data_IF_152219515692
#
_entry.id   IF_152219515692
#
_cell.length_a   1.000
_cell.length_b   1.000
_cell.length_c   1.000
_cell.angle_alpha   90.00
_cell.angle_beta   90.00
_cell.angle_gamma   90.00
#
_symmetry.space_group_name_H-M   'P 1'
#
loop_
_entity.id
_entity.type
_entity.pdbx_description
1 polymer ?
#
# COMPACT_ATOMS: atom_id res chain seq x y z
N UNK A 1 -68.68 -32.32 -8.11
CA UNK A 1 -67.80 -31.38 -8.40
C UNK A 1 -66.27 -31.47 -7.10
N UNK A 2 -65.50 -32.34 -7.38
CA UNK A 2 -64.17 -32.01 -6.38
C UNK A 2 -63.03 -31.17 -6.39
N UNK A 3 -62.71 -30.46 -6.11
CA UNK A 3 -62.05 -29.60 -5.79
C UNK A 3 -60.64 -30.30 -5.32
N UNK A 4 -59.71 -30.13 -6.25
CA UNK A 4 -58.37 -31.19 -5.89
C UNK A 4 -57.19 -29.45 -5.55
N UNK A 5 -56.96 -29.58 -4.17
CA UNK A 5 -56.05 -28.33 -4.07
C UNK A 5 -55.08 -28.57 -4.23
N UNK A 6 -53.63 -27.96 -5.15
CA UNK A 6 -52.58 -28.40 -5.43
C UNK A 6 -51.93 -27.39 -4.47
N UNK A 7 -50.73 -27.98 -3.64
CA UNK A 7 -49.74 -27.68 -2.52
C UNK A 7 -48.97 -27.56 -3.45
N UNK A 8 -48.42 -26.44 -4.03
CA UNK A 8 -47.00 -25.93 -4.55
C UNK A 8 -45.96 -25.58 -3.16
N UNK A 9 -45.11 -26.87 -2.75
CA UNK A 9 -44.36 -26.39 -1.95
C UNK A 9 -42.74 -25.79 -2.37
N UNK A 10 -42.60 -24.53 -2.04
CA UNK A 10 -41.60 -23.63 -2.34
C UNK A 10 -40.30 -24.03 -1.86
N UNK A 11 -39.68 -24.83 -2.45
CA UNK A 11 -38.11 -25.59 -1.44
C UNK A 11 -37.55 -23.93 -2.02
N UNK A 12 -37.40 -23.59 -0.91
CA UNK A 12 -36.10 -22.08 -0.99
C UNK A 12 -35.01 -23.09 -0.26
N UNK A 13 -34.00 -23.44 -1.15
CA UNK A 13 -32.76 -23.39 -1.05
C UNK A 13 -31.85 -22.26 -0.49
N UNK A 14 -31.73 -22.35 0.94
CA UNK A 14 -30.89 -21.70 1.61
C UNK A 14 -29.50 -22.32 1.58
N UNK A 15 -29.10 -21.59 0.33
CA UNK A 15 -27.20 -21.31 0.03
C UNK A 15 -26.75 -21.19 1.20
N UNK A 16 -26.35 -21.90 2.07
CA UNK A 16 -25.36 -21.07 3.17
C UNK A 16 -24.75 -21.57 2.19
N UNK A 17 -23.81 -19.88 1.93
CA UNK A 17 -22.17 -19.77 1.74
C UNK A 17 -21.37 -20.02 3.06
N UNK A 18 -20.88 -20.78 2.73
CA UNK A 18 -20.10 -20.70 3.54
C UNK A 18 -18.71 -19.33 4.22
N UNK A 19 -18.14 -19.44 5.60
CA UNK A 19 -18.38 -17.95 5.85
C UNK A 19 -16.72 -18.04 5.25
N UNK A 20 -16.45 -17.17 4.36
CA UNK A 20 -14.83 -16.57 4.29
C UNK A 20 -14.04 -17.09 4.73
N UNK A 21 -13.00 -17.50 4.26
CA UNK A 21 -11.72 -17.71 5.41
C UNK A 21 -10.53 -17.01 5.02
N UNK A 22 -9.24 -16.44 5.66
CA UNK A 22 -8.11 -16.11 5.67
C UNK A 22 -7.27 -17.78 5.12
N UNK A 23 -6.58 -17.06 4.38
CA UNK A 23 -5.68 -19.06 3.84
C UNK A 23 -5.09 -19.80 4.95
N UNK A 24 -4.65 -18.94 6.23
CA UNK A 24 -4.44 -20.01 7.76
C UNK A 24 -5.78 -20.91 8.10
N UNK A 25 -6.94 -20.21 7.32
CA UNK A 25 -8.39 -21.03 7.53
C UNK A 25 -8.89 -19.90 8.79
N UNK A 26 -8.11 -19.32 9.45
CA UNK A 26 -9.09 -18.15 9.90
C UNK A 26 -10.70 -17.81 9.72
N UNK A 27 -11.80 -17.43 10.38
CA UNK A 27 -12.23 -16.80 8.93
C UNK A 27 -12.47 -15.44 8.93
N UNK A 28 -12.74 -14.66 7.87
CA UNK A 28 -12.60 -13.23 7.76
C UNK A 28 -13.93 -12.75 8.53
N UNK A 29 -13.35 -11.56 9.10
CA UNK A 29 -14.32 -10.30 9.68
C UNK A 29 -15.27 -9.56 8.80
N UNK A 30 -16.78 -9.35 9.67
CA UNK A 30 -17.60 -8.98 8.59
C UNK A 30 -16.82 -7.18 8.31
N UNK A 31 -16.41 -6.57 9.12
CA UNK A 31 -15.88 -5.47 8.73
C UNK A 31 -14.90 -5.32 7.27
N UNK A 32 -14.66 -5.84 7.11
CA UNK A 32 -14.00 -7.01 5.98
C UNK A 32 -14.84 -6.33 4.71
N UNK A 33 -16.48 -7.01 4.76
CA UNK A 33 -17.48 -6.93 3.79
C UNK A 33 -18.36 -5.24 3.88
N UNK A 34 -17.84 -4.57 4.42
CA UNK A 34 -18.37 -2.85 4.91
C UNK A 34 -17.33 -2.30 4.44
N UNK A 35 -17.92 -1.08 3.33
CA UNK A 35 -16.91 -0.54 2.29
C UNK A 35 -17.75 0.35 2.06
N UNK A 36 -18.86 1.11 3.20
CA UNK A 36 -19.22 2.38 2.88
C UNK A 36 -18.31 3.37 3.39
N UNK A 37 -18.48 4.38 2.20
CA UNK A 37 -18.04 5.53 2.39
C UNK A 37 -18.21 6.19 3.96
N UNK A 38 -17.06 7.20 4.87
CA UNK A 38 -18.05 7.68 5.77
C UNK A 38 -18.61 8.86 5.15
N UNK A 39 -20.06 9.22 5.82
CA UNK A 39 -20.27 9.87 6.00
C UNK A 39 -19.95 11.45 6.61
N UNK A 40 -19.44 12.45 5.96
CA UNK A 40 -19.24 13.61 6.70
C UNK A 40 -20.12 14.40 7.65
N UNK A 41 -21.16 14.16 7.10
CA UNK A 41 -22.42 14.65 7.92
C UNK A 41 -22.38 14.66 9.42
N UNK A 42 -21.72 13.10 9.93
CA UNK A 42 -21.82 12.33 11.02
C UNK A 42 -20.24 12.89 11.96
N UNK A 43 -19.70 13.72 11.52
CA UNK A 43 -18.08 13.48 11.79
C UNK A 43 -17.56 14.95 13.09
N UNK A 44 -19.54 15.88 13.05
CA UNK A 44 -19.18 16.97 13.58
C UNK A 44 -18.81 17.86 12.92
N UNK A 45 -18.58 19.38 13.05
CA UNK A 45 -18.12 20.72 12.37
C UNK A 45 -17.35 20.57 11.16
N UNK A 46 -18.04 21.57 10.23
CA UNK A 46 -17.64 21.69 8.92
C UNK A 46 -16.36 23.23 8.96
N UNK A 47 -15.16 22.89 8.54
CA UNK A 47 -14.42 24.20 8.34
C UNK A 47 -13.63 24.01 7.44
N UNK A 48 -14.52 25.10 6.41
CA UNK A 48 -14.07 25.45 4.99
C UNK A 48 -12.64 25.99 5.19
N UNK A 49 -11.65 26.14 4.57
CA UNK A 49 -10.24 26.90 5.26
C UNK A 49 -10.48 28.01 4.24
N UNK A 50 -10.95 28.21 3.50
CA UNK A 50 -11.56 30.32 2.65
C UNK A 50 -12.05 30.99 3.80
N UNK A 51 -13.05 30.85 4.60
CA UNK A 51 -14.02 31.15 5.34
C UNK A 51 -12.87 31.68 6.44
N UNK A 52 -11.86 30.76 6.76
CA UNK A 52 -10.69 31.24 7.75
C UNK A 52 -9.44 31.94 6.84
N UNK A 53 -9.61 32.39 5.60
CA UNK A 53 -8.97 33.30 4.85
C UNK A 53 -7.62 32.54 4.45
N UNK A 54 -7.70 31.18 3.98
CA UNK A 54 -6.88 30.36 2.73
C UNK A 54 -7.77 31.44 1.05
N UNK A 55 -6.69 31.10 0.42
CA UNK A 55 -7.38 31.42 -1.05
C UNK A 55 -6.91 30.77 -1.97
N UNK A 56 -7.66 30.77 -2.81
CA UNK A 56 -7.21 29.97 -4.11
C UNK A 56 -6.23 30.55 -4.70
N UNK A 57 -5.25 30.06 -4.76
CA UNK A 57 -3.90 30.53 -5.31
C UNK A 57 -2.83 29.65 -4.78
N UNK A 58 -1.86 28.83 -6.17
CA UNK A 58 -1.28 27.99 -6.33
C UNK A 58 -0.11 28.12 -5.94
N UNK A 59 0.70 29.72 -5.73
CA UNK A 59 1.77 29.78 -5.47
C UNK A 59 2.51 29.89 -4.68
N UNK A 60 1.10 30.73 -3.45
CA UNK A 60 1.05 31.15 -2.33
C UNK A 60 1.26 29.90 -0.78
N UNK A 61 1.93 30.14 -0.49
CA UNK A 61 2.30 28.98 0.58
C UNK A 61 0.71 29.37 1.78
N UNK A 62 0.25 28.33 2.62
CA UNK A 62 -0.61 28.84 3.10
C UNK A 62 -0.92 27.59 4.33
N UNK A 63 0.56 27.40 4.62
CA UNK A 63 0.80 26.23 5.37
C UNK A 63 -0.01 26.63 6.91
N UNK A 64 0.00 27.47 7.22
CA UNK A 64 0.32 27.83 8.92
C UNK A 64 -0.91 28.27 8.80
N UNK A 65 -2.16 28.87 7.82
CA UNK A 65 -3.56 29.23 7.54
C UNK A 65 -3.96 28.07 7.91
N UNK A 66 -4.26 27.23 7.02
CA UNK A 66 -4.69 25.43 6.45
C UNK A 66 -4.58 24.94 8.36
N UNK A 67 -3.18 24.78 8.43
CA UNK A 67 -2.78 24.54 9.89
C UNK A 67 -3.99 25.17 11.15
N UNK A 68 -3.58 26.49 11.42
CA UNK A 68 -4.81 27.17 12.28
C UNK A 68 -6.26 26.64 12.16
N UNK A 69 -6.76 26.16 10.92
CA UNK A 69 -8.34 25.68 10.97
C UNK A 69 -8.69 24.36 11.55
N UNK A 70 -6.82 23.11 11.41
CA UNK A 70 -7.28 22.30 11.24
C UNK A 70 -7.40 22.10 13.32
N UNK A 71 -5.86 23.42 13.74
CA UNK A 71 -6.17 23.17 15.52
C UNK A 71 -7.60 24.35 15.99
N UNK A 72 -8.37 25.06 15.16
CA UNK A 72 -9.51 25.59 15.77
C UNK A 72 -10.35 24.44 15.98
N UNK A 73 -10.64 23.46 14.98
CA UNK A 73 -11.62 22.31 14.68
C UNK A 73 -11.30 21.42 15.72
N UNK A 74 -9.97 20.71 16.33
CA UNK A 74 -9.62 20.18 17.71
C UNK A 74 -10.25 21.17 18.74
N UNK A 75 -9.72 22.01 18.87
CA UNK A 75 -9.98 22.55 20.30
C UNK A 75 -11.53 23.02 20.48
N UNK A 76 -12.11 23.41 19.13
CA UNK A 76 -14.07 23.22 19.16
C UNK A 76 -14.86 21.51 19.36
N UNK A 77 -13.76 20.57 19.34
CA UNK A 77 -14.17 19.35 19.71
C UNK A 77 -13.96 18.23 18.52
N UNK A 78 -13.17 18.82 17.48
CA UNK A 78 -13.26 17.85 16.37
C UNK A 78 -13.98 18.16 14.72
N UNK A 79 -14.20 18.19 13.95
CA UNK A 79 -14.83 18.24 12.79
C UNK A 79 -14.06 17.84 11.15
N UNK A 80 -15.02 18.73 10.02
CA UNK A 80 -14.18 18.20 9.06
C UNK A 80 -13.39 19.50 8.35
N UNK A 81 -12.47 19.62 7.89
CA UNK A 81 -11.34 20.58 7.29
C UNK A 81 -11.66 20.55 5.87
N UNK A 82 -12.42 21.34 5.35
CA UNK A 82 -12.61 21.32 3.83
C UNK A 82 -12.14 22.47 3.15
N UNK A 83 -10.94 21.10 1.95
CA UNK A 83 -10.84 22.11 0.80
C UNK A 83 -11.90 21.90 -0.18
N UNK A 84 -11.84 23.44 -0.97
CA UNK A 84 -13.03 23.92 -1.62
C UNK A 84 -12.29 23.68 -2.93
N UNK A 85 -13.48 23.47 -4.53
CA UNK A 85 -12.96 23.68 -5.50
C UNK A 85 -11.74 25.09 -5.39
N UNK A 86 -10.63 24.90 -6.16
CA UNK A 86 -9.21 25.74 -5.67
C UNK A 86 -7.86 24.35 -5.85
N UNK A 87 -6.91 25.78 -6.16
CA UNK A 87 -5.85 25.14 -5.64
C UNK A 87 -4.68 25.79 -4.68
N UNK A 88 -4.48 24.89 -3.48
CA UNK A 88 -4.00 25.73 -2.25
C UNK A 88 -3.03 24.63 -2.19
N UNK A 89 -1.82 25.53 -2.03
CA UNK A 89 -0.35 25.24 -1.75
C UNK A 89 -0.16 25.06 -0.29
N UNK A 90 0.59 24.14 0.39
CA UNK A 90 1.01 23.44 1.80
C UNK A 90 2.46 23.00 1.62
N UNK A 91 3.09 22.98 3.16
CA UNK A 91 3.77 22.46 3.33
C UNK A 91 3.48 21.25 4.06
N UNK A 92 3.85 20.30 5.19
CA UNK A 92 3.36 19.61 6.26
C UNK A 92 2.06 20.02 7.18
N UNK A 93 1.09 19.33 6.63
CA UNK A 93 -0.06 19.80 7.81
C UNK A 93 -0.42 18.34 8.92
N UNK A 94 -0.43 18.42 9.77
CA UNK A 94 -0.98 17.77 11.07
C UNK A 94 -2.05 17.48 11.67
N UNK A 95 -3.06 16.77 11.25
CA UNK A 95 -4.20 16.50 11.98
C UNK A 95 -4.55 16.30 13.12
N UNK A 96 -5.32 16.61 14.05
CA UNK A 96 -5.61 16.24 15.31
C UNK A 96 -6.65 15.10 15.98
N UNK A 97 -6.45 14.38 16.53
CA UNK A 97 -8.08 13.90 17.64
C UNK A 97 -9.53 14.17 16.85
N UNK A 98 -10.27 13.38 16.22
CA UNK A 98 -11.44 14.08 15.93
C UNK A 98 -11.54 15.22 14.62
N UNK A 99 -10.72 15.15 14.23
CA UNK A 99 -10.09 16.16 13.16
C UNK A 99 -9.82 15.50 11.66
N UNK A 100 -10.67 15.40 10.52
CA UNK A 100 -11.29 15.02 9.30
C UNK A 100 -10.73 15.49 7.86
N UNK A 101 -9.95 15.32 6.88
CA UNK A 101 -10.01 15.84 5.28
C UNK A 101 -10.82 15.67 4.72
N UNK A 102 -11.52 16.56 4.45
CA UNK A 102 -12.58 16.78 2.99
C UNK A 102 -12.03 17.09 1.61
N UNK A 103 -11.85 16.88 0.36
CA UNK A 103 -11.36 17.68 -0.52
C UNK A 103 -12.81 17.39 -1.64
N UNK A 104 -13.30 18.72 -2.04
CA UNK A 104 -14.27 18.83 -2.72
C UNK A 104 -13.78 18.46 -4.48
N UNK A 105 -15.13 18.15 -5.10
CA UNK A 105 -14.60 18.22 -6.44
C UNK A 105 -13.80 19.18 -7.31
N UNK A 106 -12.47 18.96 -7.85
CA UNK A 106 -11.96 20.45 -8.35
C UNK A 106 -10.79 20.78 -7.27
N UNK A 107 -11.69 20.29 -6.57
CA UNK A 107 -10.39 21.13 -5.02
C UNK A 107 -8.77 20.32 -5.32
N UNK A 108 -7.90 20.64 -5.01
CA UNK A 108 -6.44 20.21 -4.92
C UNK A 108 -5.69 20.91 -3.79
N UNK A 109 -5.14 20.09 -2.92
CA UNK A 109 -4.00 20.33 -2.05
C UNK A 109 -2.94 20.23 -2.75
N UNK A 110 -1.90 21.21 -2.88
CA UNK A 110 -0.70 21.34 -3.57
C UNK A 110 0.37 21.28 -2.47
N UNK A 111 1.35 20.01 -2.45
CA UNK A 111 2.36 20.26 -1.80
C UNK A 111 3.65 21.15 -2.68
N UNK A 112 4.46 21.95 -1.24
CA UNK A 112 5.29 22.99 -1.73
C UNK A 112 6.57 21.76 -2.45
N UNK A 113 6.76 22.47 -3.66
CA UNK A 113 8.44 21.56 -4.17
C UNK A 113 9.46 22.31 -3.64
N UNK A 114 9.05 23.01 -2.13
CA UNK A 114 10.70 23.46 -1.69
C UNK A 114 10.56 22.77 -0.25
N UNK A 115 11.72 22.20 0.02
CA UNK A 115 11.82 20.88 1.22
C UNK A 115 11.72 21.80 2.76
N UNK A 116 12.04 22.84 2.49
CA UNK A 116 12.31 23.77 3.55
C UNK A 116 10.97 23.97 4.62
N UNK A 117 9.82 24.29 3.83
CA UNK A 117 8.02 23.79 4.01
C UNK A 117 7.82 22.87 4.24
N UNK A 118 8.44 22.21 4.82
CA UNK A 118 8.24 20.72 5.62
C UNK A 118 9.27 20.61 6.92
N UNK A 119 7.94 20.15 8.02
CA UNK A 119 9.11 19.86 8.59
C UNK A 119 9.64 18.53 9.31
N UNK A 120 10.66 18.92 10.14
CA UNK A 120 11.40 17.86 10.59
C UNK A 120 10.79 17.26 11.66
N UNK A 121 10.56 15.60 11.78
CA UNK A 121 10.08 15.19 12.74
C UNK A 121 10.19 13.79 12.90
N UNK A 122 9.97 13.16 14.60
CA UNK A 122 10.59 11.82 14.41
C UNK A 122 9.56 10.77 14.38
N UNK A 123 9.65 10.00 13.03
CA UNK A 123 8.90 9.62 12.30
C UNK A 123 9.85 7.83 11.66
N UNK A 124 8.96 7.24 10.68
CA UNK A 124 9.50 6.14 10.07
C UNK A 124 9.70 6.05 8.65
N UNK A 125 10.73 5.89 8.63
CA UNK A 125 11.25 5.53 7.10
C UNK A 125 12.25 4.27 6.96
N UNK A 126 11.65 3.77 5.52
CA UNK A 126 12.53 2.26 4.99
C UNK A 126 13.08 1.21 6.36
N UNK A 127 12.10 1.11 7.15
CA UNK A 127 12.15 -0.01 8.58
C UNK A 127 12.56 0.15 9.44
N UNK A 128 13.30 1.90 9.59
CA UNK A 128 14.21 2.92 11.03
C UNK A 128 12.88 3.95 11.37
N UNK A 129 12.91 3.92 12.27
CA UNK A 129 12.58 5.25 13.77
C UNK A 129 13.35 6.13 13.07
N UNK A 130 13.43 7.20 13.28
CA UNK A 130 14.45 8.49 12.82
C UNK A 130 14.12 10.11 12.47
N UNK A 131 14.95 10.63 12.80
CA UNK A 131 14.25 12.28 12.16
C UNK A 131 14.26 12.48 10.80
N UNK A 132 13.37 13.01 10.58
CA UNK A 132 13.29 12.82 8.85
C UNK A 132 11.78 13.93 8.42
N UNK A 133 11.61 14.57 7.14
CA UNK A 133 10.59 15.05 6.85
C UNK A 133 9.38 14.38 6.81
N UNK A 134 9.02 15.38 7.50
CA UNK A 134 7.04 15.06 7.89
C UNK A 134 6.42 15.05 5.96
N UNK A 135 5.38 14.32 5.77
CA UNK A 135 4.52 14.18 4.47
C UNK A 135 4.02 15.52 4.51
N UNK A 136 3.32 15.52 3.80
CA UNK A 136 1.84 16.60 3.24
C UNK A 136 1.07 16.58 4.25
N UNK A 137 0.22 15.76 4.47
CA UNK A 137 -1.01 15.51 5.21
C UNK A 137 -0.21 14.20 6.43
N UNK A 138 0.18 14.16 7.43
CA UNK A 138 0.34 13.69 8.75
C UNK A 138 -1.20 13.82 9.61
N UNK A 139 -1.29 12.17 9.82
CA UNK A 139 -2.07 12.09 10.97
C UNK A 139 -1.35 10.48 12.17
N UNK A 140 -1.05 11.07 13.40
CA UNK A 140 -0.53 10.46 14.39
C UNK A 140 -1.64 10.31 15.23
N UNK A 141 -1.94 9.24 15.98
CA UNK A 141 -2.71 8.99 17.02
C UNK A 141 -4.22 9.86 16.42
N UNK A 142 -4.54 9.15 15.80
CA UNK A 142 -5.66 10.27 15.42
C UNK A 142 -6.57 9.34 14.81
N UNK A 143 -7.14 7.96 15.79
CA UNK A 143 -8.51 7.42 15.42
C UNK A 143 -9.24 7.76 15.04
N UNK A 144 -10.42 6.99 14.40
CA UNK A 144 -11.25 7.32 12.82
C UNK A 144 -10.88 8.12 11.77
N UNK A 145 -9.55 8.31 11.93
CA UNK A 145 -8.92 9.41 10.70
C UNK A 145 -9.40 9.65 9.51
N UNK A 146 -10.49 9.90 8.73
CA UNK A 146 -10.48 10.30 7.18
C UNK A 146 -9.83 10.89 6.24
N UNK A 147 -9.76 10.81 5.32
CA UNK A 147 -9.14 11.51 3.74
C UNK A 147 -10.67 11.13 2.89
N UNK A 148 -11.40 12.11 2.42
CA UNK A 148 -12.66 11.89 1.42
C UNK A 148 -13.35 12.84 0.66
N UNK A 149 -13.56 12.46 -0.15
CA UNK A 149 -14.08 13.66 -1.60
C UNK A 149 -13.55 13.23 -2.55
N UNK A 150 -13.48 14.20 -3.29
CA UNK A 150 -13.06 13.93 -5.52
C UNK A 150 -12.20 14.69 -5.90
N UNK A 151 -11.34 15.29 -4.77
CA UNK A 151 -10.70 15.79 -5.09
C UNK A 151 -9.27 15.51 -5.16
N UNK A 152 -8.31 16.05 -5.66
CA UNK A 152 -6.45 15.92 -5.42
C UNK A 152 -5.91 16.47 -4.35
N UNK A 153 -4.84 15.17 -4.08
CA UNK A 153 -4.12 16.14 -3.24
C UNK A 153 -2.38 15.33 -4.25
N UNK A 154 -2.03 16.87 -4.60
CA UNK A 154 -0.79 16.64 -4.95
C UNK A 154 0.38 16.58 -4.68
N UNK A 155 1.56 15.55 -4.85
CA UNK A 155 2.62 15.94 -3.86
C UNK A 155 3.82 17.45 -4.62
N UNK A 156 3.56 17.53 -5.98
CA UNK A 156 4.17 18.52 -6.78
C UNK A 156 5.77 17.93 -7.16
N UNK A 157 6.13 16.47 -7.29
CA UNK A 157 7.08 16.18 -6.94
C UNK A 157 8.15 16.45 -8.22
N UNK A 158 7.84 16.85 -9.04
CA UNK A 158 8.94 16.98 -10.76
C UNK A 158 10.51 17.58 -9.94
N UNK A 159 9.88 18.63 -9.36
CA UNK A 159 11.34 19.33 -8.72
C UNK A 159 12.25 18.31 -7.96
N UNK A 160 12.20 17.81 -6.82
CA UNK A 160 12.43 16.94 -6.18
C UNK A 160 12.96 15.10 -7.16
N UNK A 161 12.42 14.96 -8.38
CA UNK A 161 12.96 13.94 -8.22
C UNK A 161 13.85 14.52 -9.65
N UNK A 162 13.91 15.73 -10.17
CA UNK A 162 14.72 15.69 -11.01
C UNK A 162 15.86 16.24 -9.88
N UNK A 163 16.06 17.13 -9.07
CA UNK A 163 17.16 16.41 -7.97
C UNK A 163 17.76 15.14 -7.61
N UNK A 164 16.96 14.44 -7.38
CA UNK A 164 17.32 13.13 -7.06
C UNK A 164 17.88 12.37 -8.28
N UNK A 165 17.55 12.53 -9.72
CA UNK A 165 18.38 11.86 -10.89
C UNK A 165 19.51 12.40 -11.12
N UNK A 166 19.87 13.95 -11.01
CA UNK A 166 20.81 14.81 -11.05
C UNK A 166 21.81 14.14 -9.88
N UNK A 167 21.50 13.98 -8.89
CA UNK A 167 22.37 13.33 -7.93
C UNK A 167 22.67 12.20 -8.02
N UNK A 168 22.08 11.16 -8.74
CA UNK A 168 22.32 10.02 -8.34
C UNK A 168 23.28 9.78 -10.54
N UNK A 169 23.05 10.98 -11.02
CA UNK A 169 24.19 11.17 -12.30
C UNK A 169 25.38 11.24 -11.59
N UNK A 170 25.64 11.88 -10.49
CA UNK A 170 26.77 12.18 -9.63
C UNK A 170 27.76 11.09 -8.73
N UNK A 171 26.23 10.38 -8.30
CA UNK A 171 26.85 9.82 -6.89
C UNK A 171 25.97 8.52 -7.63
N UNK A 172 26.34 7.62 -7.95
CA UNK A 172 25.66 6.16 -8.79
C UNK A 172 24.83 5.64 -7.73
N UNK A 173 25.33 5.54 -6.45
CA UNK A 173 25.00 4.53 -5.42
C UNK A 173 24.38 5.16 -4.58
N UNK A 174 24.07 6.74 -4.39
CA UNK A 174 23.20 7.82 -4.19
C UNK A 174 21.72 6.59 -3.78
N UNK A 175 21.27 7.14 -2.25
CA UNK A 175 20.14 6.67 -1.57
C UNK A 175 18.73 7.23 -1.65
N UNK A 176 17.73 7.16 -0.92
CA UNK A 176 16.69 8.27 -0.77
C UNK A 176 17.02 8.61 0.66
N UNK A 177 18.14 8.05 1.47
CA UNK A 177 18.53 8.99 2.49
C UNK A 177 19.75 10.34 2.38
N UNK A 178 20.33 10.04 1.12
CA UNK A 178 20.95 11.16 0.18
C UNK A 178 20.36 12.44 -0.51
N UNK A 179 19.14 11.84 -1.10
CA UNK A 179 18.91 13.07 -1.78
C UNK A 179 17.08 13.02 -0.71
N UNK A 180 16.91 13.52 0.45
CA UNK A 180 15.39 13.54 0.78
C UNK A 180 14.42 14.13 0.31
N UNK A 181 13.08 13.92 0.58
CA UNK A 181 11.87 14.24 -0.23
C UNK A 181 10.46 13.60 0.91
N UNK A 182 9.70 14.82 1.21
CA UNK A 182 8.69 14.45 1.49
C UNK A 182 7.35 13.64 0.91
N UNK A 183 7.00 12.40 1.80
CA UNK A 183 6.06 11.36 1.86
C UNK A 183 4.46 12.33 1.32
N UNK A 184 3.79 11.51 0.84
CA UNK A 184 2.54 12.35 0.51
C UNK A 184 1.42 12.74 1.76
N UNK A 185 1.49 11.18 2.41
CA UNK A 185 0.56 10.70 3.38
C UNK A 185 1.16 9.82 4.11
N UNK A 186 1.20 10.28 5.51
CA UNK A 186 1.72 9.48 6.72
C UNK A 186 0.76 9.39 7.41
N UNK A 187 0.36 8.20 8.28
CA UNK A 187 -0.58 7.71 9.21
C UNK A 187 -0.16 6.58 10.27
N UNK A 188 0.26 6.97 11.48
CA UNK A 188 0.31 6.19 11.82
C UNK A 188 0.45 5.94 13.32
N UNK A 189 0.24 4.80 14.61
CA UNK A 189 -0.44 5.00 15.65
C UNK A 189 -2.49 5.22 15.89
N UNK A 190 -2.67 4.61 14.60
CA UNK A 190 -4.25 5.09 14.55
C UNK A 190 -5.20 4.20 14.20
N UNK A 191 -6.24 3.70 14.77
CA UNK A 191 -7.34 2.79 14.34
C UNK A 191 -8.47 3.21 13.74
N UNK A 192 -9.06 2.65 12.88
CA UNK A 192 -10.59 3.21 12.07
C UNK A 192 -10.31 4.07 11.09
N UNK A 193 -9.11 3.56 10.37
CA UNK A 193 -8.53 4.99 9.12
C UNK A 193 -9.17 4.63 7.56
N UNK A 194 -9.71 5.86 7.37
CA UNK A 194 -10.27 5.42 6.10
C UNK A 194 -10.27 6.30 5.17
N UNK A 195 -9.32 6.20 3.87
CA UNK A 195 -9.39 7.19 2.93
C UNK A 195 -10.33 6.51 1.61
N UNK A 196 -10.99 7.62 0.94
CA UNK A 196 -11.77 7.29 0.24
C UNK A 196 -11.72 7.92 -1.20
N UNK A 197 -12.07 7.83 -2.29
CA UNK A 197 -12.33 8.60 -3.48
C UNK A 197 -11.67 9.84 -4.09
N UNK A 198 -10.24 9.65 -3.22
CA UNK A 198 -9.49 11.08 -3.63
C UNK A 198 -8.69 10.49 -4.87
N UNK A 199 -7.66 11.58 -5.47
CA UNK A 199 -6.80 11.37 -5.94
C UNK A 199 -5.53 11.61 -5.48
N UNK A 200 -4.42 10.79 -5.07
CA UNK A 200 -3.18 11.09 -5.07
C UNK A 200 -2.04 10.75 -6.12
N UNK A 201 -1.73 12.25 -6.29
CA UNK A 201 -0.96 12.56 -7.36
C UNK A 201 0.35 12.98 -7.47
N UNK A 202 1.99 12.65 -8.10
CA UNK A 202 3.04 13.31 -8.15
C UNK A 202 3.66 13.43 -6.50
N UNK A 203 3.34 12.46 -5.72
CA UNK A 203 4.28 12.05 -4.79
C UNK A 203 5.58 12.23 -5.03
N UNK A 204 6.80 13.10 -4.10
CA UNK A 204 7.98 13.34 -4.39
C UNK A 204 8.70 11.82 -4.10
N UNK A 205 7.81 10.90 -3.03
CA UNK A 205 8.73 9.91 -2.49
C UNK A 205 7.33 8.61 -1.96
N UNK A 206 7.60 7.87 -1.29
CA UNK A 206 6.39 7.23 -0.84
C UNK A 206 4.44 7.77 -1.08
N UNK A 207 3.49 7.39 -1.77
CA UNK A 207 2.46 8.22 -1.40
C UNK A 207 1.98 7.62 -0.89
N UNK A 208 1.48 6.91 -0.02
CA UNK A 208 0.54 6.69 1.18
C UNK A 208 1.27 5.62 2.07
N UNK A 209 1.90 6.01 3.56
CA UNK A 209 2.70 5.25 4.28
C UNK A 209 1.55 4.99 5.71
N UNK A 210 1.66 4.37 5.89
CA UNK A 210 0.37 3.82 7.41
C UNK A 210 1.75 2.86 8.29
N UNK A 211 1.84 3.54 9.20
CA UNK A 211 2.46 2.63 10.39
C UNK A 211 1.81 2.20 11.56
N UNK A 212 2.25 1.19 11.86
CA UNK A 212 1.57 0.55 13.28
C UNK A 212 -0.48 1.06 13.35
N UNK A 213 -1.09 0.56 12.14
CA UNK A 213 -2.18 1.29 12.16
C UNK A 213 -2.75 -0.40 11.83
N UNK A 214 -4.45 -0.13 12.57
CA UNK A 214 -5.28 -1.07 12.70
C UNK A 214 -6.83 -0.90 11.83
N UNK A 215 -7.49 -1.81 11.38
CA UNK A 215 -8.89 -1.34 10.80
C UNK A 215 -8.83 0.07 9.69
N UNK A 216 -8.03 -0.56 8.82
CA UNK A 216 -7.64 0.60 7.60
C UNK A 216 -8.38 0.07 6.58
N UNK A 217 -9.04 1.17 5.71
CA UNK A 217 -9.77 1.06 4.87
C UNK A 217 -8.97 2.16 3.24
N UNK A 218 -9.10 1.80 2.56
CA UNK A 218 -8.20 2.59 1.35
C UNK A 218 -9.07 1.94 0.10
N UNK A 219 -10.58 3.00 -0.13
CA UNK A 219 -11.92 3.11 -0.84
C UNK A 219 -11.64 3.66 -2.50
N UNK A 220 -11.66 2.92 -3.81
CA UNK A 220 -11.52 3.96 -4.81
C UNK A 220 -11.07 5.16 -4.82
N UNK A 221 -9.59 4.90 -4.37
CA UNK A 221 -8.59 5.90 -4.29
C UNK A 221 -7.55 5.75 -6.11
N UNK A 222 -7.51 6.81 -6.65
CA UNK A 222 -6.82 6.83 -7.90
C UNK A 222 -5.28 7.33 -7.52
N UNK A 223 -4.50 6.62 -7.88
CA UNK A 223 -2.49 6.90 -7.22
C UNK A 223 -2.02 7.09 -8.41
N UNK A 224 -1.07 7.66 -8.61
CA UNK A 224 -0.58 8.18 -9.62
C UNK A 224 0.97 8.92 -9.56
N UNK A 225 1.71 7.96 -10.10
CA UNK A 225 3.09 8.96 -10.55
C UNK A 225 3.28 8.92 -12.13
N UNK A 226 3.58 10.25 -12.37
CA UNK A 226 4.40 9.99 -13.52
C UNK A 226 5.67 9.24 -14.01
N UNK A 227 5.92 8.61 -15.19
CA UNK A 227 7.16 8.01 -16.02
C UNK A 227 7.73 9.17 -16.73
N UNK A 228 7.24 10.22 -17.34
CA UNK A 228 7.51 11.03 -18.62
C UNK A 228 6.97 12.40 -17.96
N UNK A 229 7.35 13.70 -18.06
CA UNK A 229 8.54 14.08 -18.77
C UNK A 229 10.26 13.28 -17.26
N UNK A 230 9.26 13.32 -16.66
CA UNK A 230 10.45 12.78 -15.36
C UNK A 230 9.65 11.83 -14.56
N UNK A 231 11.28 10.79 -14.35
CA UNK A 231 10.38 9.32 -13.70
C UNK A 231 10.36 10.20 -12.31
N UNK A 232 9.19 9.47 -11.85
CA UNK A 232 9.17 9.53 -10.51
C UNK A 232 9.36 8.56 -9.63
N UNK A 233 10.74 8.71 -8.82
CA UNK A 233 11.61 7.72 -8.30
C UNK A 233 10.87 7.02 -6.96
N UNK A 234 11.16 5.74 -6.51
CA UNK A 234 10.46 5.50 -5.13
C UNK A 234 8.97 5.97 -4.90
N UNK A 235 8.14 5.90 -5.96
CA UNK A 235 6.76 6.34 -5.57
C UNK A 235 5.36 5.10 -4.97
N UNK A 236 6.27 4.27 -4.35
CA UNK A 236 5.13 3.53 -4.09
C UNK A 236 3.83 3.80 -3.83
N UNK A 237 2.71 3.09 -3.97
CA UNK A 237 1.27 3.29 -4.02
C UNK A 237 1.09 3.55 -2.48
N UNK A 238 1.06 2.41 -1.83
CA UNK A 238 0.71 2.34 -0.39
C UNK A 238 1.98 1.32 -0.10
N UNK A 239 2.16 1.74 1.37
CA UNK A 239 3.49 0.98 1.77
C UNK A 239 2.41 0.98 3.42
N UNK A 240 2.23 -0.05 3.50
CA UNK A 240 1.81 -0.95 4.92
C UNK A 240 2.66 -1.63 5.90
N UNK A 241 2.92 -0.79 7.27
CA UNK A 241 4.07 -1.00 8.27
C UNK A 241 4.11 -1.17 9.23
N UNK A 242 3.57 -2.67 9.70
CA UNK A 242 3.26 -3.22 10.87
C UNK A 242 1.60 -2.93 10.75
N UNK A 243 0.98 -3.43 9.74
CA UNK A 243 -0.81 -2.71 9.90
C UNK A 243 -1.45 -3.86 10.21
N UNK A 244 -2.64 -4.52 10.54
CA UNK A 244 -3.55 -5.28 11.18
C UNK A 244 -4.71 -4.65 10.41
N UNK A 245 -5.78 -5.87 9.90
CA UNK A 245 -7.24 -5.61 9.58
C UNK A 245 -6.70 -4.63 8.32
N UNK A 246 -6.38 -4.65 7.05
CA UNK A 246 -6.39 -3.36 6.12
C UNK A 246 -7.17 -3.81 4.66
N UNK A 247 -8.02 -3.19 4.42
CA UNK A 247 -8.50 -3.59 2.89
C UNK A 247 -8.49 -2.35 2.01
N UNK A 248 -7.98 -2.88 1.22
CA UNK A 248 -7.46 -2.20 0.17
C UNK A 248 -8.58 -2.69 -1.18
N UNK A 249 -9.39 -1.64 -1.85
CA UNK A 249 -10.51 -1.98 -2.59
C UNK A 249 -10.88 -0.78 -3.61
N UNK A 250 -10.78 -1.34 -5.01
CA UNK A 250 -11.59 -0.46 -6.44
C UNK A 250 -10.44 0.37 -6.26
N UNK A 251 -9.41 0.06 -5.73
CA UNK A 251 -8.42 1.36 -6.56
C UNK A 251 -7.73 1.25 -8.01
N UNK A 252 -7.04 2.21 -7.92
CA UNK A 252 -6.47 2.90 -9.30
C UNK A 252 -5.11 2.79 -8.86
N UNK A 253 -3.96 2.23 -9.22
CA UNK A 253 -2.30 2.37 -8.79
C UNK A 253 -1.52 2.38 -10.26
N UNK A 254 -0.77 3.54 -10.52
CA UNK A 254 -0.21 3.68 -11.51
C UNK A 254 1.30 4.46 -11.02
N UNK A 255 2.23 4.03 -10.68
CA UNK A 255 3.31 4.05 -10.12
C UNK A 255 4.58 3.48 -10.48
N UNK A 256 5.67 4.31 -10.19
CA UNK A 256 7.23 4.06 -10.70
C UNK A 256 7.84 3.08 -9.31
N UNK A 257 7.25 2.98 -8.75
CA UNK A 257 7.76 1.43 -7.65
C UNK A 257 6.64 1.07 -7.04
N UNK A 258 6.41 0.10 -6.31
CA UNK A 258 5.60 -0.44 -5.90
C UNK A 258 4.13 -0.36 -5.53
N UNK A 259 3.15 -0.97 -6.11
CA UNK A 259 2.17 -0.50 -6.16
C UNK A 259 1.54 -0.34 -4.55
N UNK A 260 1.87 -1.95 -3.71
CA UNK A 260 1.54 -2.43 -2.79
C UNK A 260 2.41 -3.24 -2.06
N UNK A 261 3.35 -2.16 -0.77
CA UNK A 261 4.42 -3.23 -0.39
C UNK A 261 4.35 -3.23 1.58
N UNK A 262 4.61 -4.08 1.12
CA UNK A 262 4.17 -4.87 3.04
C UNK A 262 5.39 -4.87 3.57
N UNK A 263 6.19 -3.55 4.59
CA UNK A 263 7.15 -3.34 5.68
C UNK A 263 6.94 -3.60 6.94
N UNK A 264 7.96 -3.35 7.58
CA UNK A 264 7.98 -3.77 8.97
C UNK A 264 9.49 -3.61 9.56
N UNK A 265 10.20 -3.50 9.16
CA UNK A 265 11.97 -3.30 9.79
C UNK A 265 12.29 -4.21 9.29
N UNK A 266 14.13 -3.68 8.91
CA UNK A 266 15.24 -4.13 8.42
C UNK A 266 16.19 -4.46 9.54
N UNK A 267 17.25 -4.91 9.20
CA UNK A 267 18.62 -5.43 10.17
C UNK A 267 18.38 -6.45 10.60
N UNK A 268 19.78 -6.98 10.93
CA UNK A 268 19.76 -8.24 11.72
C UNK A 268 19.10 -8.78 13.38
N UNK A 269 18.93 -7.32 13.57
CA UNK A 269 17.78 -7.32 15.01
C UNK A 269 16.93 -6.64 14.71
N UNK A 270 15.88 -6.88 13.30
CA UNK A 270 15.06 -6.12 13.29
C UNK A 270 13.64 -6.69 14.07
N UNK A 271 13.83 -8.41 14.60
CA UNK A 271 12.89 -8.85 14.97
C UNK A 271 12.94 -8.62 16.70
N UNK A 272 13.92 -7.79 16.83
CA UNK A 272 14.09 -7.75 18.40
C UNK A 272 13.51 -6.20 18.80
N UNK A 273 13.71 -5.29 17.95
CA UNK A 273 13.12 -3.66 17.70
C UNK A 273 11.54 -3.73 18.08
N UNK A 274 11.21 -3.03 19.29
CA UNK A 274 9.79 -3.45 19.51
C UNK A 274 9.00 -1.92 18.47
N UNK A 275 9.73 -1.40 17.91
CA UNK A 275 9.34 -0.34 16.79
C UNK A 275 8.70 -1.32 14.96
N UNK A 276 9.27 -2.02 14.77
CA UNK A 276 9.24 -3.31 14.16
C UNK A 276 8.29 -4.23 14.34
N UNK A 277 7.79 -4.89 13.31
CA UNK A 277 6.62 -5.80 13.18
C UNK A 277 6.13 -6.33 12.30
N UNK A 278 5.04 -7.16 12.08
CA UNK A 278 4.57 -7.66 10.94
C UNK A 278 3.04 -7.24 10.09
N UNK A 279 2.94 -7.37 9.34
CA UNK A 279 1.47 -7.10 8.77
C UNK A 279 0.23 -8.46 8.89
N UNK A 280 -0.70 -8.43 9.13
CA UNK A 280 -1.58 -9.38 9.39
C UNK A 280 -3.03 -8.85 8.81
N UNK A 281 -3.68 -9.73 7.98
CA UNK A 281 -5.09 -10.03 7.37
C UNK A 281 -4.84 -8.34 6.92
N UNK A 282 -4.31 -8.68 5.51
CA UNK A 282 -4.80 -7.84 4.65
C UNK A 282 -5.26 -8.00 3.37
N UNK A 283 -6.14 -7.83 3.03
CA UNK A 283 -7.47 -7.87 1.32
C UNK A 283 -7.09 -6.48 0.97
N UNK A 284 -6.27 -6.89 -0.80
CA UNK A 284 -6.25 -5.89 -1.62
C UNK A 284 -7.67 -6.68 -2.76
N UNK A 285 -8.65 -5.99 -3.26
CA UNK A 285 -9.27 -6.29 -4.10
C UNK A 285 -10.18 -5.57 -5.21
N UNK A 286 -10.14 -6.10 -6.27
CA UNK A 286 -10.84 -5.39 -6.66
C UNK A 286 -10.67 -4.21 -7.31
N UNK A 287 -8.76 -4.40 -7.53
CA UNK A 287 -8.16 -3.29 -7.99
C UNK A 287 -7.72 -3.60 -9.71
N UNK A 288 -7.12 -2.10 -10.01
CA UNK A 288 -6.71 -1.91 -11.41
C UNK A 288 -5.37 -1.36 -11.30
N UNK A 289 -4.38 -2.17 -11.95
CA UNK A 289 -2.87 -1.45 -11.65
C UNK A 289 -2.41 -0.97 -13.31
N UNK A 290 -2.40 0.08 -13.42
CA UNK A 290 -1.20 0.55 -14.33
C UNK A 290 0.17 -0.30 -14.43
N UNK A 291 0.92 0.82 -14.79
CA UNK A 291 2.56 0.26 -14.26
C UNK A 291 3.00 0.38 -13.01
N UNK A 292 3.33 -0.24 -12.61
CA UNK A 292 4.14 -0.52 -11.20
C UNK A 292 5.15 -1.79 -11.62
N UNK A 293 6.21 -1.41 -9.94
CA UNK A 293 8.21 -2.54 -9.86
C UNK A 293 6.98 -3.91 -9.76
N UNK A 294 5.94 -3.91 -8.90
CA UNK A 294 5.39 -4.68 -8.13
C UNK A 294 3.98 -5.20 -8.14
N UNK A 295 2.92 -5.59 -8.52
CA UNK A 295 1.70 -5.32 -7.94
C UNK A 295 1.68 -6.15 -6.50
N UNK A 296 2.52 -6.82 -5.92
CA UNK A 296 2.63 -7.00 -4.16
C UNK A 296 3.50 -7.13 -4.04
N UNK A 297 4.13 -6.26 -3.16
CA UNK A 297 5.79 -6.52 -2.43
C UNK A 297 5.85 -7.21 -1.20
N UNK A 298 6.49 -8.42 -0.83
CA UNK A 298 7.07 -8.27 0.57
C UNK A 298 8.42 -7.67 0.93
N UNK A 299 8.37 -6.61 1.98
CA UNK A 299 9.39 -6.09 1.83
C UNK A 299 10.19 -5.06 0.92
N UNK A 300 11.27 -4.08 0.49
CA UNK A 300 12.39 -5.17 1.33
C UNK A 300 12.59 -5.13 2.91
N UNK A 301 12.38 -3.99 3.24
CA UNK A 301 12.36 -4.24 4.87
C UNK A 301 11.17 -4.42 5.50
N UNK A 302 11.58 -5.69 5.88
CA UNK A 302 9.85 -6.51 6.35
C UNK A 302 10.22 -7.94 7.36
N UNK A 303 9.39 -7.80 8.17
CA UNK A 303 9.86 -8.89 8.87
C UNK A 303 8.79 -9.93 8.82
N UNK A 304 7.55 -9.57 8.92
CA UNK A 304 6.81 -10.77 9.22
C UNK A 304 5.41 -10.19 8.63
N UNK A 305 5.05 -10.96 7.65
CA UNK A 305 3.82 -10.63 6.92
C UNK A 305 2.44 -12.34 7.39
N UNK A 306 1.34 -12.22 7.52
CA UNK A 306 0.46 -13.30 7.92
C UNK A 306 -0.62 -13.24 7.28
N UNK A 307 -1.61 -13.90 6.28
CA UNK A 307 -2.96 -13.88 5.93
C UNK A 307 -2.89 -12.70 4.89
N UNK A 308 -2.05 -12.81 4.06
CA UNK A 308 -2.08 -11.35 3.03
C UNK A 308 -3.33 -12.05 1.92
N UNK A 309 -4.09 -11.51 0.88
CA UNK A 309 -4.71 -11.68 -0.14
C UNK A 309 -4.64 -10.91 -0.98
N UNK A 310 -4.19 -10.63 -2.03
CA UNK A 310 -4.43 -10.34 -3.71
C UNK A 310 -5.55 -11.33 -4.40
N UNK A 311 -6.96 -10.58 -4.40
CA UNK A 311 -7.71 -11.43 -5.59
C UNK A 311 -8.57 -10.16 -6.62
N UNK A 312 -9.26 -10.73 -7.70
CA UNK A 312 -10.19 -10.05 -8.17
C UNK A 312 -9.58 -8.74 -8.79
N UNK A 313 -8.10 -8.74 -9.28
CA UNK A 313 -7.56 -7.28 -9.70
C UNK A 313 -6.81 -7.43 -11.30
N UNK A 314 -6.80 -6.82 -11.93
CA UNK A 314 -6.33 -6.37 -13.01
C UNK A 314 -5.07 -5.78 -13.06
N UNK A 315 -4.09 -6.35 -13.38
CA UNK A 315 -2.79 -5.97 -13.28
C UNK A 315 -2.31 -5.56 -15.13
N UNK A 316 -2.20 -4.26 -15.79
CA UNK A 316 -1.29 -3.81 -16.45
C UNK A 316 0.15 -3.77 -16.67
N UNK A 317 0.92 -4.56 -17.29
CA UNK A 317 2.01 -4.17 -17.66
C UNK A 317 3.20 -3.46 -16.49
N UNK A 318 3.18 -4.26 -15.30
CA UNK A 318 3.71 -4.50 -14.42
C UNK A 318 5.72 -5.27 -14.33
N UNK A 319 6.60 -4.64 -13.31
CA UNK A 319 7.49 -5.24 -13.91
C UNK A 319 7.72 -6.88 -13.02
N UNK A 320 6.60 -7.14 -11.76
CA UNK A 320 6.49 -8.11 -11.18
C UNK A 320 4.57 -8.54 -10.92
N UNK A 321 4.43 -9.67 -10.57
CA UNK A 321 2.74 -9.95 -10.24
C UNK A 321 3.72 -9.79 -8.84
N UNK A 322 3.91 -10.91 -8.35
CA UNK A 322 4.58 -11.26 -6.75
C UNK A 322 5.66 -11.35 -6.63
N UNK A 323 6.31 -10.52 -5.72
CA UNK A 323 7.78 -10.15 -5.32
C UNK A 323 8.21 -10.58 -3.33
N UNK A 324 8.72 -11.53 -3.60
CA UNK A 324 9.56 -11.53 -2.14
C UNK A 324 11.24 -11.50 -2.08
N UNK A 325 10.74 -9.93 -1.19
CA UNK A 325 12.61 -9.19 -1.23
C UNK A 325 12.80 -10.01 0.06
N UNK A 326 14.08 -10.86 -0.35
CA UNK A 326 14.31 -11.92 1.07
C UNK A 326 15.80 -11.53 0.91
N UNK A 327 15.64 -10.74 2.03
CA UNK A 327 17.35 -10.02 2.77
C UNK A 327 18.12 -10.54 3.14
N UNK A 328 19.10 -11.45 2.89
CA UNK A 328 19.88 -11.94 4.21
C UNK A 328 20.37 -11.30 5.22
N UNK A 329 20.28 -9.89 5.45
CA UNK A 329 20.60 -9.53 6.58
C UNK A 329 19.29 -9.34 7.74
N UNK A 330 18.42 -10.04 7.26
CA UNK A 330 16.80 -9.78 8.25
C UNK A 330 16.22 -11.30 8.55
N UNK A 331 16.07 -10.93 9.43
CA UNK A 331 15.14 -12.48 9.54
C UNK A 331 13.68 -12.08 9.27
N UNK A 332 12.94 -12.62 8.24
CA UNK A 332 12.30 -12.79 6.89
C UNK A 332 11.10 -13.98 7.86
N UNK A 333 9.81 -13.63 7.75
CA UNK A 333 8.95 -14.81 7.35
C UNK A 333 7.22 -14.49 7.01
N UNK A 334 7.35 -14.61 5.43
CA UNK A 334 5.97 -14.66 4.98
C UNK A 334 5.64 -15.76 4.90
N UNK A 335 4.16 -15.74 5.28
CA UNK A 335 3.45 -16.85 5.73
C UNK A 335 1.59 -16.36 4.98
N UNK A 336 1.18 -17.41 4.40
CA UNK A 336 -0.35 -17.96 4.38
C UNK A 336 -0.77 -16.54 3.00
N UNK A 337 -0.42 -16.73 2.34
CA UNK A 337 -0.66 -15.71 1.01
C UNK A 337 -1.36 -16.23 -0.08
N UNK A 338 -1.88 -15.59 -0.33
CA UNK A 338 -3.21 -15.62 -1.14
C UNK A 338 -2.76 -14.75 -2.66
N UNK A 339 -2.93 -15.24 -4.08
CA UNK A 339 -3.41 -14.34 -5.24
C UNK A 339 -3.91 -15.58 -6.20
N UNK A 340 -5.31 -14.68 -6.04
CA UNK A 340 -6.22 -15.54 -7.14
C UNK A 340 -7.11 -14.40 -7.66
N UNK A 341 -7.70 -15.23 -8.90
CA UNK A 341 -8.56 -14.65 -9.84
C UNK A 341 -7.54 -13.36 -10.38
N UNK A 342 -6.80 -13.20 -10.74
CA UNK A 342 -6.04 -12.36 -11.72
C UNK A 342 -6.01 -11.85 -13.53
N UNK A 343 -5.62 -11.45 -13.68
CA UNK A 343 -5.76 -11.32 -15.12
C UNK A 343 -4.66 -9.80 -15.36
N UNK A 344 -3.95 -9.90 -16.05
CA UNK A 344 -3.15 -9.19 -16.96
C UNK A 344 -1.85 -9.57 -17.34
N UNK A 345 -0.63 -8.60 -17.13
CA UNK A 345 0.66 -8.63 -17.23
C UNK A 345 2.08 -8.68 -16.44
N UNK A 346 2.79 -8.83 -16.62
CA UNK A 346 4.02 -8.23 -15.99
C UNK A 346 5.35 -9.34 -16.76
N UNK A 347 6.15 -8.67 -15.99
CA UNK A 347 7.80 -9.10 -16.59
C UNK A 347 7.99 -10.50 -16.30
N UNK A 348 8.03 -10.44 -14.28
CA UNK A 348 8.14 -11.28 -13.66
C UNK A 348 6.35 -12.18 -12.98
N UNK A 349 6.04 -12.99 -13.43
CA UNK A 349 4.73 -13.90 -12.59
C UNK A 349 5.42 -13.80 -11.15
N UNK A 350 6.34 -14.76 -11.03
CA UNK A 350 6.72 -15.21 -9.40
C UNK A 350 8.06 -14.49 -9.23
N UNK A 351 8.74 -14.03 -8.55
CA UNK A 351 9.99 -13.51 -8.08
C UNK A 351 10.66 -13.22 -6.79
N UNK A 352 11.56 -14.29 -6.61
CA UNK A 352 12.60 -14.49 -5.64
C UNK A 352 13.78 -14.45 -5.44
N UNK A 353 14.33 -13.59 -5.06
CA UNK A 353 15.66 -13.45 -5.16
C UNK A 353 17.12 -12.99 -3.93
N UNK A 354 18.01 -13.37 -3.09
CA UNK A 354 18.08 -12.18 -2.02
C UNK A 354 18.76 -11.11 -2.56
N UNK A 355 17.81 -9.95 -1.87
CA UNK A 355 17.94 -8.49 -1.85
C UNK A 355 19.00 -8.35 -1.48
N UNK A 356 20.19 -7.69 -1.46
CA UNK A 356 21.44 -7.57 -1.08
C UNK A 356 22.00 -6.02 -0.94
N UNK A 357 20.60 -4.93 -1.35
CA UNK A 357 20.64 -3.77 -1.32
C UNK A 357 20.83 -3.07 0.22
N UNK A 358 21.23 -2.34 0.57
CA UNK A 358 22.44 -2.09 1.79
C UNK A 358 22.52 -3.42 2.88
N UNK A 359 23.14 -4.45 2.29
CA UNK A 359 23.41 -5.54 3.11
C UNK A 359 23.69 -4.74 4.14
N UNK A 360 24.07 -4.99 5.98
CA UNK A 360 24.65 -4.97 6.72
C UNK A 360 24.25 -5.61 7.84
N UNK A 361 25.29 -6.52 8.38
CA UNK A 361 25.09 -7.17 9.67
C UNK A 361 25.30 -6.68 10.90
N UNK A 362 25.43 -5.41 10.83
CA UNK A 362 25.85 -4.73 12.22
C UNK A 362 26.78 -5.75 13.29
N UNK A 363 27.59 -6.21 13.04
CA UNK A 363 28.54 -6.90 13.24
C UNK A 363 27.42 -8.36 13.98
N UNK A 364 26.62 -8.39 13.78
CA UNK A 364 26.30 -10.54 13.77
C UNK A 364 27.04 -10.83 12.99
N UNK A 365 27.06 -12.20 13.51
CA UNK A 365 28.15 -13.08 13.06
C UNK A 365 27.57 -14.28 12.13
N UNK A 366 26.26 -14.72 12.77
CA UNK A 366 25.21 -15.44 11.77
C UNK A 366 24.23 -14.58 10.35
N UNK A 367 24.22 -14.93 9.36
CA UNK A 367 22.87 -14.43 8.91
C UNK A 367 21.59 -14.84 9.15
N UNK A 368 21.19 -14.04 9.73
CA UNK A 368 19.39 -14.71 10.04
C UNK A 368 19.05 -15.62 8.97
N UNK A 369 17.92 -16.51 8.65
CA UNK A 369 17.31 -17.36 8.02
C UNK A 369 15.96 -16.71 7.59
N UNK A 370 15.76 -16.17 6.40
CA UNK A 370 14.15 -16.08 6.33
C UNK A 370 13.16 -17.34 5.50
N UNK A 371 12.25 -16.90 5.88
CA UNK A 371 11.17 -18.30 5.20
C UNK A 371 10.13 -17.51 4.33
N UNK A 372 9.32 -18.23 3.72
CA UNK A 372 8.10 -18.12 3.05
C UNK A 372 7.26 -19.75 2.65
N UNK A 373 5.91 -19.60 3.58
CA UNK A 373 5.26 -20.96 3.10
C UNK A 373 4.04 -20.75 2.97
N UNK A 374 3.07 -21.55 2.85
CA UNK A 374 2.11 -21.44 2.23
C UNK A 374 1.21 -20.34 1.70
N UNK A 375 2.06 -20.31 0.39
CA UNK A 375 1.97 -19.36 -0.92
C UNK A 375 1.10 -20.33 -1.81
N UNK A 376 -0.08 -19.60 -1.92
CA UNK A 376 -1.13 -20.00 -2.89
C UNK A 376 -1.64 -19.06 -4.18
N UNK A 377 -1.67 -19.49 -5.78
CA UNK A 377 -1.46 -18.55 -6.71
C UNK A 377 -2.83 -19.15 -7.57
N UNK A 378 -4.13 -19.11 -7.72
CA UNK A 378 -4.71 -19.70 -8.34
C UNK A 378 -5.65 -18.86 -9.06
N UNK A 379 -6.60 -19.48 -10.11
CA UNK A 379 -7.70 -19.08 -11.19
C UNK A 379 -6.71 -17.34 -11.62
N UNK A 380 -5.48 -17.72 -12.62
CA UNK A 380 -4.92 -16.99 -13.15
C UNK A 380 -4.71 -16.90 -14.57
N UNK A 381 -4.87 -15.68 -15.50
CA UNK A 381 -5.24 -16.08 -16.61
C UNK A 381 -3.90 -14.68 -16.75
N UNK A 382 -2.65 -14.84 -17.17
CA UNK A 382 -1.65 -13.96 -17.04
C UNK A 382 -0.66 -13.94 -18.36
N UNK A 383 -0.16 -12.94 -18.78
CA UNK A 383 1.01 -13.13 -19.51
C UNK A 383 2.65 -12.49 -19.06
N UNK A 384 3.40 -12.96 -19.44
CA UNK A 384 5.08 -12.36 -18.50
C UNK A 384 6.30 -12.88 -19.36
N UNK A 385 7.52 -12.28 -18.93
CA UNK A 385 8.44 -12.73 -19.91
C UNK A 385 9.04 -13.81 -19.17
N UNK A 386 8.94 -13.78 -17.82
CA UNK A 386 9.55 -14.95 -16.95
C UNK A 386 8.53 -15.36 -16.23
N UNK A 387 8.06 -16.88 -16.04
CA UNK A 387 7.00 -17.01 -15.07
C UNK A 387 7.67 -17.44 -13.57
N UNK A 388 8.41 -18.46 -13.44
CA UNK A 388 9.30 -18.66 -12.33
C UNK A 388 10.68 -18.17 -12.01
N UNK A 389 10.88 -16.70 -11.79
CA UNK A 389 12.00 -16.12 -11.27
C UNK A 389 12.42 -16.09 -10.08
N UNK A 390 12.79 -17.55 -9.80
CA UNK A 390 13.00 -17.94 -7.92
C UNK A 390 14.35 -18.34 -8.02
N UNK A 391 15.48 -17.79 -7.24
CA UNK A 391 16.86 -18.64 -7.38
C UNK A 391 17.01 -19.42 -5.73
N UNK A 392 17.64 -20.07 -6.05
CA UNK A 392 17.97 -21.10 -4.86
C UNK A 392 18.92 -20.35 -3.93
N UNK A 393 18.86 -20.49 -2.45
CA UNK A 393 19.81 -19.43 -1.60
C UNK A 393 19.91 -20.22 -0.75
N UNK A 394 21.07 -20.55 0.58
CA UNK A 394 21.16 -20.60 1.96
C UNK A 394 20.58 -19.49 2.85
N UNK A 395 20.28 -18.13 2.44
CA UNK A 395 19.55 -17.42 2.85
C UNK A 395 18.06 -17.81 3.45
N UNK A 396 17.66 -18.35 2.25
CA UNK A 396 15.78 -18.26 3.06
C UNK A 396 15.19 -19.56 2.40
N UNK A 397 14.55 -20.49 3.13
CA UNK A 397 13.38 -21.57 3.04
C UNK A 397 12.07 -21.18 2.47
N UNK A 398 11.97 -22.20 1.17
CA UNK A 398 10.52 -22.31 0.94
C UNK A 398 9.96 -23.18 0.56
N UNK A 399 8.72 -23.53 1.28
CA UNK A 399 7.50 -24.68 1.77
C UNK A 399 6.11 -24.21 1.17
N UNK A 400 5.59 -25.17 1.23
CA UNK A 400 4.00 -25.35 0.81
C UNK A 400 3.81 -24.56 -0.03
N UNK A 401 4.12 -24.21 -1.34
CA UNK A 401 3.38 -23.89 -2.28
C UNK A 401 2.37 -24.32 -3.14
N UNK A 402 1.71 -23.66 -3.56
CA UNK A 402 0.08 -24.19 -4.44
C UNK A 402 0.24 -23.11 -5.54
N UNK A 403 0.34 -23.94 -6.50
CA UNK A 403 0.17 -23.26 -7.93
C UNK A 403 -1.34 -23.76 -8.72
N UNK A 404 -2.40 -23.72 -9.05
CA UNK A 404 -3.66 -24.06 -8.91
C UNK A 404 -4.36 -23.23 -10.30
N UNK A 405 -4.89 -24.02 -11.60
CA UNK A 405 -5.90 -23.20 -11.98
C UNK A 405 -4.99 -21.97 -12.63
N UNK A 406 -3.78 -22.36 -13.68
CA UNK A 406 -3.51 -21.56 -14.21
C UNK A 406 -2.92 -21.16 -15.70
N UNK A 407 -3.46 -20.20 -16.18
CA UNK A 407 -3.34 -19.96 -17.55
C UNK A 407 -2.48 -19.00 -18.39
N UNK A 408 -1.07 -19.29 -18.25
CA UNK A 408 0.14 -18.49 -18.06
C UNK A 408 0.59 -18.42 -19.59
N UNK A 409 1.24 -17.27 -20.00
CA UNK A 409 1.78 -17.23 -21.39
C UNK A 409 2.99 -16.59 -21.42
N UNK A 410 3.90 -17.32 -21.29
CA UNK A 410 5.36 -16.89 -20.64
C UNK A 410 6.50 -17.02 -21.85
N UNK A 411 7.54 -16.01 -22.01
CA UNK A 411 8.40 -16.55 -22.67
C UNK A 411 9.42 -17.63 -22.38
N UNK A 412 9.62 -17.38 -21.16
CA UNK A 412 10.42 -18.57 -20.29
C UNK A 412 9.62 -18.86 -19.43
N UNK A 413 9.33 -20.52 -19.80
CA UNK A 413 7.92 -20.95 -19.17
C UNK A 413 8.87 -21.87 -18.18
N UNK A 414 9.97 -22.19 -18.00
CA UNK A 414 10.85 -23.05 -16.82
C UNK A 414 10.61 -22.50 -15.35
N UNK A 415 10.38 -23.77 -14.83
CA UNK A 415 9.65 -24.19 -13.06
C UNK A 415 10.53 -24.82 -13.18
N UNK A 416 11.95 -24.43 -11.64
CA UNK A 416 12.23 -25.15 -11.09
C UNK A 416 12.23 -25.65 -9.94
N UNK A 417 11.22 -26.69 -9.71
CA UNK A 417 9.77 -26.68 -8.47
C UNK A 417 10.90 -27.38 -7.42
N UNK A 418 12.05 -28.14 -7.73
CA UNK A 418 12.75 -28.32 -6.41
C UNK A 418 13.17 -27.96 -5.46
N UNK A 419 13.31 -26.03 -5.65
CA UNK A 419 13.50 -24.96 -4.61
C UNK A 419 12.66 -24.63 -3.52
N UNK A 420 11.59 -25.02 -3.79
CA UNK A 420 10.17 -25.44 -3.00
C UNK A 420 9.78 -26.37 -2.60
N UNK A 421 9.72 -26.56 -1.10
CA UNK A 421 9.70 -27.68 -0.65
C UNK A 421 8.27 -28.04 -0.46
N UNK A 422 7.72 -29.21 -0.87
CA UNK A 422 6.40 -29.53 -0.88
C UNK A 422 5.18 -28.88 -1.88
N UNK A 423 5.92 -28.47 -2.91
CA UNK A 423 5.13 -27.61 -4.28
C UNK A 423 4.21 -28.76 -5.10
N UNK A 424 3.14 -27.89 -4.86
CA UNK A 424 1.84 -28.77 -5.47
C UNK A 424 1.13 -27.75 -6.69
N UNK A 425 1.24 -28.24 -8.17
CA UNK A 425 0.84 -28.52 -9.13
C UNK A 425 -0.07 -28.60 -9.55
N UNK A 426 -1.34 -27.62 -9.56
CA UNK A 426 -2.68 -28.57 -9.98
C UNK A 426 -2.88 -27.60 -11.56
N UNK A 427 -3.78 -28.32 -12.43
CA UNK A 427 -4.22 -27.67 -13.47
C UNK A 427 -3.23 -26.56 -14.05
N UNK A 428 -1.99 -26.09 -14.10
CA UNK A 428 -1.63 -25.51 -14.77
C UNK A 428 -0.80 -25.69 -15.99
N UNK A 429 -1.23 -24.62 -17.14
CA UNK A 429 -0.83 -24.17 -18.31
C UNK A 429 -0.05 -22.92 -18.13
N UNK A 430 1.19 -23.56 -19.21
CA UNK A 430 2.43 -22.82 -19.47
C UNK A 430 2.78 -22.86 -20.65
N UNK A 431 2.62 -21.50 -21.73
CA UNK A 431 2.51 -21.62 -22.91
C UNK A 431 3.42 -20.33 -23.45
N UNK A 432 4.26 -20.90 -24.31
CA UNK A 432 5.19 -19.94 -24.84
C UNK A 432 4.35 -19.15 -26.04
#
# INVERSE_FOLDING_TARGET
MKFIALLFTVFISLQTFGQEKFPDGTPIPDWFRQNNIVNIETLGGKYQITDYGAVNDSTLLQTEKIQAVIDLASQKGGGVIIIPKGTFLSGSLFFKPRTHLYLEEGAMLKGSDDISNFAIVDTRIEGQSLKYFAALVNADRVDGFTISGKGTINGNGERYWKSFWLRRKVIPKCTNMDELRPRLIYISNSNDVQLSGVHFINSPFWTTHIYRCNNVKLLGLHIFAPSVPVKAPSSDAVDLDVCKNVLIKNCYMSVNDDAVALKGGKGPWADKDPNNGGNSNIIIEDCTYGFCHSGLTFGSESVYNRNIILRRCKISNASRLLWLKMRPDTPQHYEYILVEDITGSAKSFLYIKPWTQFFDLKGRKDMPMSYSNNVTMRNIDFKCDVFFNVSRSDQYQLKDFTFENLNIRAKDGKCDKEIISNFKWDKVKVNN
#
